data_IF_348049803821
#
_entry.id   IF_348049803821
#
_cell.length_a   1.000
_cell.length_b   1.000
_cell.length_c   1.000
_cell.angle_alpha   90.00
_cell.angle_beta   90.00
_cell.angle_gamma   90.00
#
_symmetry.space_group_name_H-M   'P 1'
#
loop_
_entity.id
_entity.type
_entity.pdbx_description
1 polymer ?
#
# COMPACT_ATOMS: atom_id res chain seq x y z
N UNK A 1 -15.01 13.61 -6.94
CA UNK A 1 -15.82 14.11 -5.75
C UNK A 1 -15.77 13.44 -4.15
N UNK A 2 -16.53 12.69 -3.44
CA UNK A 2 -15.96 11.96 -2.50
C UNK A 2 -14.25 11.72 -2.17
N UNK A 3 -13.93 10.80 -3.49
CA UNK A 3 -12.37 10.35 -3.58
C UNK A 3 -11.61 11.59 -3.79
N UNK A 4 -11.81 12.42 -4.47
CA UNK A 4 -11.45 13.72 -4.15
C UNK A 4 -11.27 14.75 -2.94
N UNK A 5 -12.28 14.46 -2.05
CA UNK A 5 -12.48 14.79 -0.97
C UNK A 5 -10.88 14.20 0.16
N UNK A 6 -10.76 13.10 0.51
CA UNK A 6 -9.81 12.16 0.96
C UNK A 6 -8.36 12.28 0.65
N UNK A 7 -8.61 12.50 -0.78
CA UNK A 7 -7.15 12.70 -1.71
C UNK A 7 -6.46 14.04 -1.34
N UNK A 8 -7.16 14.74 -1.12
CA UNK A 8 -6.88 16.69 -0.44
C UNK A 8 -6.05 16.69 0.94
N UNK A 9 -6.37 15.54 2.21
CA UNK A 9 -5.52 15.40 2.73
C UNK A 9 -4.28 14.62 3.05
N UNK A 10 -3.51 15.15 3.60
CA UNK A 10 -1.93 13.99 3.31
C UNK A 10 -2.11 12.75 4.57
N UNK A 11 -1.79 11.94 4.03
CA UNK A 11 -2.74 10.39 4.11
C UNK A 11 -1.95 10.34 5.93
N UNK A 12 -0.75 10.76 5.98
CA UNK A 12 -0.32 10.59 7.12
C UNK A 12 -1.06 11.10 8.41
N UNK A 13 -1.77 12.53 8.77
CA UNK A 13 -2.22 13.45 9.06
C UNK A 13 -3.61 12.69 9.61
N UNK A 14 -4.54 12.28 8.31
CA UNK A 14 -5.78 11.40 8.11
C UNK A 14 -5.34 10.08 8.98
N UNK A 15 -4.33 9.46 9.02
CA UNK A 15 -3.97 8.18 9.43
C UNK A 15 -3.91 8.47 10.98
N UNK A 16 -3.43 9.46 11.65
CA UNK A 16 -3.48 9.96 12.91
C UNK A 16 -4.32 10.33 13.47
N UNK A 17 -5.61 11.33 12.80
CA UNK A 17 -6.57 11.07 12.94
C UNK A 17 -7.66 10.38 13.35
N UNK A 18 -7.58 9.66 12.82
CA UNK A 18 -8.86 8.87 12.79
C UNK A 18 -7.75 7.37 13.48
N UNK A 19 -6.58 7.35 13.94
CA UNK A 19 -6.14 6.09 15.03
C UNK A 19 -6.41 7.42 16.41
N UNK A 20 -6.19 8.53 16.44
CA UNK A 20 -6.46 9.49 17.83
C UNK A 20 -8.07 9.55 18.13
N UNK A 21 -8.93 9.18 17.37
CA UNK A 21 -10.30 9.04 17.62
C UNK A 21 -10.46 7.96 18.05
N UNK A 22 -10.31 6.59 18.52
CA UNK A 22 -10.24 5.18 18.92
C UNK A 22 -9.61 4.93 19.97
N UNK A 23 -10.36 4.76 21.08
CA UNK A 23 -10.24 4.26 22.51
C UNK A 23 -8.02 3.57 22.56
N UNK A 24 -7.64 3.92 23.25
CA UNK A 24 -6.22 3.37 23.35
C UNK A 24 -6.34 2.10 24.36
N UNK A 25 -7.58 1.42 24.81
CA UNK A 25 -7.77 0.39 25.62
C UNK A 25 -8.09 -0.67 24.62
N UNK A 26 -8.42 -0.39 22.94
CA UNK A 26 -8.08 -1.46 22.27
C UNK A 26 -6.99 -2.44 21.93
N UNK A 27 -7.32 -3.67 21.96
CA UNK A 27 -6.17 -5.35 21.94
C UNK A 27 -5.75 -4.86 20.66
N UNK A 28 -4.50 -5.60 20.79
CA UNK A 28 -3.47 -4.82 19.79
C UNK A 28 -3.76 -5.32 17.96
N UNK A 29 -4.50 -6.97 18.37
CA UNK A 29 -4.57 -6.96 16.81
C UNK A 29 -5.88 -5.96 16.32
N UNK A 30 -6.99 -5.61 16.86
CA UNK A 30 -8.13 -5.28 16.69
C UNK A 30 -7.31 -3.82 15.90
N UNK A 31 -6.53 -2.97 16.64
CA UNK A 31 -6.10 -1.85 16.10
C UNK A 31 -4.63 -2.41 15.10
N UNK A 32 -4.38 -3.21 14.74
CA UNK A 32 -3.76 -3.75 13.50
C UNK A 32 -4.54 -3.62 12.23
N UNK A 33 -5.34 -4.58 12.67
CA UNK A 33 -6.87 -4.48 11.24
C UNK A 33 -7.29 -3.39 11.03
N UNK A 34 -7.72 -2.23 11.99
CA UNK A 34 -7.96 -1.43 11.92
C UNK A 34 -6.97 0.08 11.07
N UNK A 35 -5.61 -0.10 11.18
CA UNK A 35 -4.78 0.51 10.74
C UNK A 35 -4.65 0.00 9.13
N UNK A 36 -4.55 -1.31 8.76
CA UNK A 36 -4.92 -1.92 7.41
C UNK A 36 -6.52 -1.01 7.52
N UNK A 37 -7.52 -1.42 7.37
CA UNK A 37 -8.37 -0.78 6.79
C UNK A 37 -8.16 0.41 6.78
N UNK A 38 -8.05 1.43 7.67
CA UNK A 38 -7.74 2.95 7.40
C UNK A 38 -6.87 3.13 6.21
N UNK A 39 -5.64 2.54 5.69
CA UNK A 39 -4.87 2.53 5.19
C UNK A 39 -5.01 2.25 3.38
N UNK A 40 -5.91 1.31 3.87
CA UNK A 40 -6.50 1.03 2.59
C UNK A 40 -7.52 1.65 1.79
N UNK A 41 -8.39 2.24 2.91
CA UNK A 41 -9.80 3.06 2.59
C UNK A 41 -8.82 4.49 2.12
N UNK A 42 -7.33 5.49 2.74
CA UNK A 42 -7.31 5.96 2.02
C UNK A 42 -6.82 5.94 0.68
N UNK A 43 -6.26 4.81 0.66
CA UNK A 43 -5.49 4.64 -0.43
C UNK A 43 -6.04 4.03 -2.07
N UNK A 44 -7.12 3.55 -1.42
CA UNK A 44 -8.15 3.09 -2.75
C UNK A 44 -8.58 4.58 -3.54
N UNK A 45 -9.02 5.59 -2.88
CA UNK A 45 -9.11 6.80 -4.04
C UNK A 45 -8.24 6.67 -5.47
N UNK A 46 -7.34 6.64 -4.82
CA UNK A 46 -5.97 7.09 -5.72
C UNK A 46 -5.95 5.83 -7.25
N UNK A 47 -5.83 4.61 -6.65
CA UNK A 47 -5.68 3.20 -7.02
C UNK A 47 -6.42 2.91 -8.13
N UNK A 48 -8.61 3.41 -7.84
CA UNK A 48 -8.71 3.59 -8.38
C UNK A 48 -9.25 4.39 -9.43
N UNK A 49 -8.78 5.60 -9.45
CA UNK A 49 -8.42 6.68 -10.38
C UNK A 49 -7.42 5.84 -11.71
N UNK A 50 -6.91 5.72 -10.79
CA UNK A 50 -5.35 4.76 -12.03
C UNK A 50 -6.56 4.06 -12.74
N UNK A 51 -7.18 2.55 -12.32
CA UNK A 51 -7.41 1.51 -13.03
C UNK A 51 -8.71 2.01 -13.72
N UNK A 52 -9.41 3.05 -13.64
CA UNK A 52 -10.40 3.94 -14.70
C UNK A 52 -9.86 4.38 -15.22
N UNK A 53 -8.89 5.39 -15.84
CA UNK A 53 -7.92 5.20 -16.86
C UNK A 53 -7.55 4.18 -17.40
N UNK A 54 -7.29 3.27 -17.14
CA UNK A 54 -6.54 2.25 -17.59
C UNK A 54 -7.62 1.16 -18.53
N UNK A 55 -8.79 1.02 -17.48
CA UNK A 55 -9.57 0.73 -18.39
C UNK A 55 -10.71 1.68 -19.45
N UNK A 56 -10.62 2.20 -19.04
CA UNK A 56 -11.00 3.27 -20.21
C UNK A 56 -10.32 3.36 -21.51
N UNK A 57 -8.71 3.26 -21.34
CA UNK A 57 -8.15 3.70 -22.69
C UNK A 57 -8.21 2.23 -22.99
N UNK A 58 -8.08 0.91 -22.38
CA UNK A 58 -8.66 -0.58 -22.88
C UNK A 58 -9.52 -0.51 -23.45
N UNK A 59 -10.83 0.25 -23.22
CA UNK A 59 -11.94 0.12 -24.27
C UNK A 59 -12.06 0.48 -25.49
N UNK A 60 -11.10 1.49 -25.45
CA UNK A 60 -11.05 2.46 -26.90
C UNK A 60 -10.50 1.92 -27.72
N UNK A 61 -9.91 0.35 -27.39
CA UNK A 61 -8.84 -0.40 -28.85
C UNK A 61 -9.64 -1.28 -29.51
N UNK A 62 -9.32 -1.30 -30.58
CA UNK A 62 -9.99 -1.87 -31.78
C UNK A 62 -10.51 -3.69 -31.44
N UNK A 63 -9.75 -4.09 -30.91
CA UNK A 63 -10.04 -5.83 -30.32
C UNK A 63 -10.96 -5.86 -29.32
N UNK A 64 -11.50 -4.78 -28.52
CA UNK A 64 -12.62 -4.38 -27.86
C UNK A 64 -13.91 -4.33 -28.57
N UNK A 65 -13.55 -3.12 -29.52
CA UNK A 65 -14.85 -2.95 -30.70
C UNK A 65 -15.13 -4.20 -31.62
N UNK A 66 -14.08 -4.82 -31.90
CA UNK A 66 -14.29 -6.27 -32.79
C UNK A 66 -14.99 -7.02 -32.14
N UNK A 67 -14.96 -7.52 -30.44
CA UNK A 67 -15.32 -8.40 -29.85
C UNK A 67 -16.90 -7.65 -29.20
N UNK A 68 -17.38 -6.83 -29.73
CA UNK A 68 -18.44 -5.85 -28.99
C UNK A 68 -19.40 -6.52 -30.23
N UNK A 69 -18.81 -6.24 -31.77
CA UNK A 69 -18.98 -6.58 -32.86
C UNK A 69 -19.42 -7.53 -33.10
N UNK A 70 -18.85 -8.57 -32.79
CA UNK A 70 -18.88 -9.92 -32.78
C UNK A 70 -20.27 -10.38 -32.10
N UNK A 71 -20.59 -9.73 -30.77
CA UNK A 71 -21.80 -9.76 -29.71
C UNK A 71 -21.34 -10.38 -28.85
N UNK A 72 -19.95 -10.43 -28.35
CA UNK A 72 -19.79 -11.03 -26.80
C UNK A 72 -20.32 -10.14 -25.55
N UNK A 73 -20.90 -10.69 -24.73
CA UNK A 73 -21.28 -9.80 -22.91
C UNK A 73 -20.29 -9.12 -22.69
N UNK A 74 -20.53 -7.88 -22.21
CA UNK A 74 -19.91 -6.75 -21.31
C UNK A 74 -18.96 -7.64 -20.17
N UNK A 75 -19.29 -8.75 -19.32
CA UNK A 75 -18.34 -9.04 -18.74
C UNK A 75 -17.99 -10.12 -19.34
N UNK A 76 -17.84 -10.93 -20.16
CA UNK A 76 -17.17 -12.06 -21.02
C UNK A 76 -15.86 -10.53 -22.01
N UNK A 77 -16.21 -9.65 -22.27
CA UNK A 77 -14.89 -8.95 -22.54
C UNK A 77 -14.17 -7.88 -21.70
N UNK A 78 -14.53 -8.07 -20.21
CA UNK A 78 -14.25 -7.52 -18.93
C UNK A 78 -13.12 -8.47 -18.53
N UNK A 79 -13.61 -10.06 -18.50
CA UNK A 79 -12.35 -10.81 -17.63
C UNK A 79 -11.90 -11.48 -18.76
N UNK A 80 -12.17 -11.56 -19.74
CA UNK A 80 -11.10 -11.96 -20.86
C UNK A 80 -10.35 -11.19 -21.56
N UNK A 81 -10.51 -9.92 -21.90
CA UNK A 81 -9.63 -8.75 -22.05
C UNK A 81 -9.28 -7.32 -21.43
N UNK A 82 -10.35 -7.14 -20.72
CA UNK A 82 -9.70 -5.14 -19.57
C UNK A 82 -8.93 -6.28 -18.49
N UNK A 83 -9.44 -7.07 -17.81
CA UNK A 83 -8.64 -7.68 -16.48
C UNK A 83 -7.29 -8.37 -16.53
N UNK A 84 -7.23 -8.74 -17.79
CA UNK A 84 -5.55 -9.17 -17.65
C UNK A 84 -4.71 -8.22 -18.33
N UNK A 85 -5.55 -7.31 -18.88
CA UNK A 85 -4.48 -6.12 -19.46
C UNK A 85 -3.98 -5.33 -18.30
N UNK A 86 -5.18 -4.96 -17.23
CA UNK A 86 -5.02 -4.05 -16.30
C UNK A 86 -3.68 -4.86 -15.68
N UNK A 87 -3.88 -6.23 -14.53
CA UNK A 87 -3.35 -7.26 -13.70
C UNK A 87 -2.08 -6.53 -14.02
N UNK A 88 -1.17 -6.67 -15.09
CA UNK A 88 0.00 -6.39 -14.93
C UNK A 88 0.25 -4.89 -14.59
N UNK A 89 -0.99 -3.71 -13.98
CA UNK A 89 -0.68 -2.34 -13.39
C UNK A 89 -0.90 -2.43 -12.14
N UNK A 90 -1.78 -3.63 -11.85
CA UNK A 90 -2.17 -3.89 -10.34
C UNK A 90 -1.37 -4.59 -9.35
N UNK A 91 -0.91 -5.79 -10.15
CA UNK A 91 0.82 -6.25 -9.44
C UNK A 91 1.80 -5.21 -9.25
N UNK A 92 2.22 -4.51 -10.37
CA UNK A 92 3.65 -3.61 -9.69
C UNK A 92 3.21 -2.77 -9.05
N UNK A 93 1.82 -2.10 -9.19
CA UNK A 93 1.81 -1.18 -8.34
C UNK A 93 1.19 -1.43 -7.11
N UNK A 94 0.65 -2.61 -6.74
CA UNK A 94 0.80 -3.44 -5.77
C UNK A 94 1.36 -3.48 -4.74
N UNK A 95 2.85 -4.17 -5.64
CA UNK A 95 3.89 -4.56 -5.09
C UNK A 95 5.17 -2.97 -4.23
N UNK A 96 4.46 -2.34 -5.27
CA UNK A 96 5.48 -0.76 -4.95
C UNK A 96 4.91 0.16 -3.80
N UNK A 97 3.65 -0.69 -3.91
CA UNK A 97 2.80 -0.12 -2.22
C UNK A 97 2.77 -0.51 -0.70
N UNK A 98 3.80 -1.96 -1.01
CA UNK A 98 3.92 -2.73 0.54
C UNK A 98 4.88 -1.81 1.03
N UNK A 99 6.33 -1.29 0.60
CA UNK A 99 7.10 -0.51 1.13
C UNK A 99 6.31 1.02 1.96
N UNK A 100 4.94 1.97 1.57
CA UNK A 100 4.77 2.79 2.15
C UNK A 100 3.94 2.48 2.82
N UNK A 101 3.09 1.19 3.27
CA UNK A 101 2.34 0.27 4.33
C UNK A 101 3.14 0.21 5.29
N UNK A 102 4.61 -0.54 5.11
CA UNK A 102 5.42 -0.81 6.20
C UNK A 102 6.00 0.62 6.75
N UNK A 103 6.14 1.27 5.83
CA UNK A 103 6.77 2.75 6.94
C UNK A 103 5.37 3.50 7.62
N UNK A 104 4.46 3.29 7.07
CA UNK A 104 3.10 4.31 7.66
C UNK A 104 2.64 3.46 9.15
N UNK A 105 2.64 1.89 9.29
CA UNK A 105 2.71 1.24 10.59
C UNK A 105 3.57 1.20 11.32
N UNK A 106 4.92 0.71 11.09
CA UNK A 106 5.82 0.92 11.74
C UNK A 106 6.41 2.49 12.39
N UNK A 107 5.75 3.85 11.64
CA UNK A 107 6.11 4.66 12.07
C UNK A 107 4.51 5.36 13.01
N UNK A 108 3.88 4.64 12.69
CA UNK A 108 2.88 4.57 14.25
C UNK A 108 2.65 4.12 15.34
N UNK A 109 3.39 2.49 14.64
CA UNK A 109 3.80 1.84 16.03
C UNK A 109 4.85 2.50 16.94
N UNK A 110 5.90 2.94 16.44
CA UNK A 110 6.81 3.80 16.84
C UNK A 110 6.48 5.38 17.70
N UNK A 111 5.23 5.63 17.17
CA UNK A 111 4.69 6.84 18.03
C UNK A 111 3.52 6.70 18.84
N UNK A 112 3.34 5.07 19.44
CA UNK A 112 3.28 4.75 20.01
C UNK A 112 1.18 4.27 20.01
N UNK A 113 1.26 4.58 18.49
CA UNK A 113 -0.31 4.69 17.91
C UNK A 113 -0.76 3.10 17.22
N UNK A 114 -0.03 2.44 17.03
CA UNK A 114 0.18 1.32 16.10
C UNK A 114 0.08 0.50 17.10
N UNK A 115 0.75 -0.93 16.92
CA UNK A 115 0.91 -1.93 17.60
C UNK A 115 1.71 -2.10 19.27
N UNK A 116 0.99 -2.30 20.54
CA UNK A 116 1.62 -2.13 21.74
C UNK A 116 2.21 -3.63 22.10
N UNK A 117 3.05 -3.81 23.32
CA UNK A 117 3.02 -4.82 24.09
C UNK A 117 1.44 -5.13 24.53
N UNK A 118 1.68 -6.43 24.40
CA UNK A 118 2.67 -7.35 24.25
C UNK A 118 3.27 -8.00 23.04
N UNK A 119 2.52 -7.89 22.26
CA UNK A 119 2.54 -7.85 20.86
C UNK A 119 3.55 -7.32 20.15
N UNK A 120 4.76 -7.97 19.90
CA UNK A 120 6.09 -7.15 18.98
C UNK A 120 5.85 -6.95 17.75
N UNK A 121 6.35 -5.49 17.47
CA UNK A 121 6.22 -5.18 15.67
C UNK A 121 7.58 -4.39 15.84
N UNK A 122 8.04 -4.20 14.39
CA UNK A 122 9.61 -3.54 14.29
C UNK A 122 9.83 -2.01 14.69
N UNK A 123 8.41 -1.66 14.51
CA UNK A 123 7.92 -0.14 14.90
C UNK A 123 7.79 -0.14 16.36
N UNK A 124 7.35 -0.75 17.10
CA UNK A 124 7.41 -0.61 18.31
C UNK A 124 8.83 -0.79 19.25
N UNK A 125 9.31 -2.02 18.46
CA UNK A 125 10.34 -2.04 19.25
C UNK A 125 11.45 -0.45 19.01
N UNK A 126 11.39 -0.12 18.40
CA UNK A 126 12.37 1.11 18.33
C UNK A 126 11.43 2.16 19.46
N UNK A 127 10.64 2.22 20.17
CA UNK A 127 9.83 3.05 20.73
C UNK A 127 11.27 3.48 22.00
N UNK A 128 12.03 2.38 23.08
CA UNK A 128 13.15 2.62 23.66
C UNK A 128 14.06 3.43 23.09
N UNK A 129 14.49 3.41 21.68
CA UNK A 129 15.97 3.48 20.90
C UNK A 129 14.99 5.48 20.99
N UNK A 130 14.14 5.73 21.46
CA UNK A 130 13.74 7.07 21.62
C UNK A 130 14.71 7.99 22.63
N UNK A 131 15.41 6.95 23.76
CA UNK A 131 16.03 7.45 24.89
C UNK A 131 17.16 7.33 24.39
N UNK A 132 18.24 8.78 24.50
CA UNK A 132 19.28 9.02 23.93
C UNK A 132 20.42 7.69 24.73
N UNK A 133 19.76 7.99 26.80
CA UNK A 133 20.45 7.14 27.27
C UNK A 133 20.64 5.75 27.19
N UNK A 134 19.28 5.34 26.36
CA UNK A 134 19.48 4.08 25.97
C UNK A 134 20.40 3.37 24.82
N UNK A 135 20.26 4.25 23.72
CA UNK A 135 20.73 3.88 22.70
C UNK A 135 22.14 4.39 22.88
N UNK A 136 23.02 5.14 23.77
CA UNK A 136 24.35 4.85 23.85
C UNK A 136 24.70 4.03 24.67
N UNK A 137 23.65 3.32 25.46
CA UNK A 137 24.58 1.88 26.49
C UNK A 137 23.93 0.93 25.64
N UNK A 138 23.11 0.91 25.00
CA UNK A 138 22.22 -0.16 24.10
C UNK A 138 22.03 -0.06 22.76
N UNK A 139 23.51 0.44 21.86
CA UNK A 139 23.04 0.46 20.24
C UNK A 139 22.15 -0.48 19.44
N UNK A 140 22.48 -1.63 20.12
CA UNK A 140 21.68 -2.68 19.33
C UNK A 140 20.15 -2.77 19.35
N UNK A 141 19.11 -1.91 20.12
CA UNK A 141 18.02 -1.86 20.02
C UNK A 141 17.60 -0.82 18.22
N UNK A 142 18.40 -0.21 17.73
CA UNK A 142 18.39 0.28 16.07
C UNK A 142 18.06 -0.93 15.24
N UNK A 143 18.19 -2.07 15.61
CA UNK A 143 18.19 -3.61 14.67
C UNK A 143 16.88 -3.61 13.90
N UNK A 144 15.80 -3.46 14.79
CA UNK A 144 14.49 -3.40 13.72
C UNK A 144 14.08 -2.58 12.87
N UNK A 145 14.88 -1.30 12.82
CA UNK A 145 15.37 -0.20 12.03
C UNK A 145 15.87 -0.55 11.07
N UNK A 146 16.91 -1.35 10.83
CA UNK A 146 17.75 -1.91 9.65
C UNK A 146 17.13 -3.04 8.81
N UNK A 147 16.30 -3.93 9.74
CA UNK A 147 15.50 -4.82 8.99
C UNK A 147 14.04 -4.33 8.09
N UNK A 148 13.61 -3.21 9.17
CA UNK A 148 12.40 -2.21 8.09
C UNK A 148 13.00 -1.75 7.36
N UNK A 149 14.51 -0.89 6.77
CA UNK A 149 15.31 -0.85 5.31
C UNK A 149 15.88 -1.89 4.89
N UNK A 150 16.16 -2.56 4.87
CA UNK A 150 16.56 -3.62 4.07
C UNK A 150 14.98 -4.54 3.42
N UNK A 151 13.51 -4.59 4.32
CA UNK A 151 12.90 -5.18 3.93
C UNK A 151 12.00 -4.12 2.77
N UNK A 152 12.57 -2.76 2.73
CA UNK A 152 11.51 -1.51 2.08
C UNK A 152 12.44 -1.64 0.90
N UNK A 153 13.70 -1.92 1.27
CA UNK A 153 15.01 -1.74 -0.21
C UNK A 153 14.49 -3.25 -1.08
N UNK A 154 14.18 -4.78 -0.60
CA UNK A 154 13.93 -5.91 -1.10
C UNK A 154 12.61 -5.39 -1.80
N UNK A 155 11.53 -4.68 -1.36
CA UNK A 155 9.61 -4.49 -2.21
C UNK A 155 9.81 -4.05 -3.33
N UNK A 156 10.95 -2.44 -3.15
CA UNK A 156 11.22 -1.25 -4.19
C UNK A 156 11.93 -2.33 -5.36
N UNK A 157 13.10 -2.84 -5.38
CA UNK A 157 13.49 -3.77 -6.22
C UNK A 157 12.46 -4.74 -7.02
N UNK A 158 12.02 -5.78 -5.99
CA UNK A 158 11.39 -6.53 -6.29
C UNK A 158 10.23 -6.34 -7.58
N UNK A 159 9.59 -4.73 -7.28
CA UNK A 159 8.60 -4.00 -7.73
C UNK A 159 9.09 -3.96 -9.18
N UNK A 160 10.21 -2.74 -9.16
CA UNK A 160 11.17 -2.31 -10.30
C UNK A 160 11.16 -3.83 -11.17
N UNK A 161 11.89 -4.99 -10.87
CA UNK A 161 11.69 -6.07 -11.43
C UNK A 161 10.98 -6.43 -12.43
N UNK A 162 9.64 -7.23 -11.39
CA UNK A 162 8.55 -6.99 -11.59
C UNK A 162 8.12 -6.55 -12.73
N UNK A 163 7.86 -4.89 -12.52
CA UNK A 163 7.55 -3.95 -13.39
C UNK A 163 8.65 -3.79 -14.98
N UNK A 164 10.14 -4.12 -15.09
CA UNK A 164 10.50 -4.43 -15.98
C UNK A 164 10.47 -5.43 -16.93
N UNK A 165 9.72 -6.65 -15.62
CA UNK A 165 9.60 -7.97 -16.40
C UNK A 165 8.48 -8.10 -17.61
N UNK A 166 7.45 -7.18 -17.03
CA UNK A 166 6.00 -6.63 -17.57
C UNK A 166 6.03 -5.82 -18.65
N UNK A 167 7.15 -4.76 -18.67
CA UNK A 167 7.40 -3.78 -20.45
C UNK A 167 7.43 -4.47 -21.57
N UNK A 168 6.43 -4.42 -22.11
CA UNK A 168 6.26 -5.09 -23.48
C UNK A 168 7.50 -4.13 -24.66
N UNK A 169 7.87 -3.17 -23.76
CA UNK A 169 9.09 -1.99 -25.16
C UNK A 169 10.15 -2.87 -24.95
N UNK A 170 10.48 -3.36 -23.79
CA UNK A 170 11.76 -4.28 -23.91
C UNK A 170 12.31 -5.14 -24.16
N UNK A 171 11.31 -5.48 -25.65
CA UNK A 171 11.46 -7.34 -26.31
C UNK A 171 11.35 -6.58 -28.34
N UNK A 172 11.99 -5.44 -28.51
CA UNK A 172 12.68 -5.03 -29.82
C UNK A 172 13.49 -4.68 -29.66
#
# INVERSE_FOLDING_TARGET
RFAEIIMSFPSLYLLLALRAMLPSTLPSNIVYLLIIFILSFISWPSFSRVIRGLVLSIKEQDFVYAAKATGFSDLYIIIKHILPNTLTYIIVAGTLSIPYYILMESGLSFLGLGIQEPLASWGNMLIDAKNTRVLTSFPWMLVPGLFIFITILAFNFFGDALRDAFDPKMRT
#
